data_IF_983189708261
#
_entry.id   IF_983189708261
#
_cell.length_a   1.000
_cell.length_b   1.000
_cell.length_c   1.000
_cell.angle_alpha   90.00
_cell.angle_beta   90.00
_cell.angle_gamma   90.00
#
_symmetry.space_group_name_H-M   'P 1'
#
loop_
_entity.id
_entity.type
_entity.pdbx_description
1 polymer ?
#
# COMPACT_ATOMS: atom_id res chain seq x y z
N UNK A 1 56.17 -23.73 210.18
CA UNK A 1 57.87 -23.92 210.46
C UNK A 1 58.41 -23.01 209.96
N UNK A 2 58.97 -21.86 210.82
CA UNK A 2 60.47 -21.59 211.10
C UNK A 2 61.11 -21.25 210.42
N UNK A 3 61.83 -19.99 210.58
CA UNK A 3 63.30 -19.65 211.21
C UNK A 3 63.55 -18.64 209.62
N UNK A 4 64.61 -17.78 209.94
CA UNK A 4 65.86 -17.03 210.99
C UNK A 4 66.09 -15.35 210.13
N UNK A 5 65.95 -14.34 211.10
CA UNK A 5 67.01 -13.59 211.43
C UNK A 5 68.39 -13.96 211.18
N UNK A 6 69.58 -13.23 210.65
CA UNK A 6 70.09 -11.78 210.87
C UNK A 6 70.61 -11.50 209.71
N UNK A 7 70.94 -10.06 209.79
CA UNK A 7 72.08 -9.18 209.04
C UNK A 7 72.18 -8.63 207.62
N UNK A 8 72.77 -7.27 207.44
CA UNK A 8 72.93 -6.37 208.09
C UNK A 8 72.84 -4.96 207.56
N UNK A 9 71.97 -4.10 207.37
CA UNK A 9 72.45 -2.25 206.60
C UNK A 9 73.10 -1.98 205.53
N UNK A 10 72.94 -0.93 204.40
CA UNK A 10 73.34 0.05 203.43
C UNK A 10 72.11 0.52 202.86
N UNK A 11 71.99 1.75 202.90
CA UNK A 11 71.77 1.94 201.46
C UNK A 11 70.73 2.24 200.35
N UNK A 12 69.23 2.69 201.51
CA UNK A 12 68.09 3.30 201.75
C UNK A 12 68.02 5.30 200.67
N UNK A 13 69.67 5.32 200.45
CA UNK A 13 69.24 6.52 199.60
C UNK A 13 69.45 6.40 198.00
N UNK A 14 69.97 5.80 197.32
CA UNK A 14 70.31 5.41 195.48
C UNK A 14 68.96 5.24 195.62
N UNK A 15 67.61 4.49 195.94
CA UNK A 15 66.37 4.52 195.33
C UNK A 15 65.61 5.88 194.61
N UNK A 16 65.51 7.66 195.28
CA UNK A 16 65.25 8.43 194.88
C UNK A 16 65.83 8.87 193.64
N UNK A 17 67.40 8.84 193.73
CA UNK A 17 67.86 9.22 192.28
C UNK A 17 67.86 8.67 190.98
N UNK A 18 67.52 7.23 191.29
CA UNK A 18 67.49 6.44 189.99
C UNK A 18 65.85 6.93 189.27
N UNK A 19 64.83 7.35 190.48
CA UNK A 19 63.57 7.50 189.37
C UNK A 19 63.87 9.16 188.98
N UNK A 20 64.92 9.76 188.83
CA UNK A 20 64.76 10.80 188.85
C UNK A 20 65.82 10.79 187.04
N UNK A 21 66.83 9.77 186.80
CA UNK A 21 67.59 9.66 185.85
C UNK A 21 66.40 8.72 184.87
N UNK A 22 65.44 8.24 185.39
CA UNK A 22 64.00 7.38 184.36
C UNK A 22 63.15 8.44 183.85
N UNK A 23 62.58 9.83 184.74
CA UNK A 23 62.16 10.61 184.04
C UNK A 23 62.76 11.46 182.86
N UNK A 24 64.32 11.58 183.26
CA UNK A 24 64.70 12.36 182.01
C UNK A 24 65.30 11.12 181.19
N UNK A 25 65.27 10.27 181.32
CA UNK A 25 65.65 9.40 179.90
C UNK A 25 64.35 9.04 179.21
N UNK A 26 62.59 8.96 179.92
CA UNK A 26 62.05 8.99 179.32
C UNK A 26 61.67 11.05 178.46
N UNK A 27 61.26 11.31 179.15
CA UNK A 27 61.89 13.09 178.49
C UNK A 27 62.79 13.15 177.41
N UNK A 28 64.05 12.76 177.36
CA UNK A 28 64.89 12.45 176.18
C UNK A 28 64.11 11.91 174.90
N UNK A 29 63.47 10.88 175.36
CA UNK A 29 62.56 9.68 174.46
C UNK A 29 61.41 10.57 174.15
N UNK A 30 60.72 10.84 174.77
CA UNK A 30 59.65 11.69 174.16
C UNK A 30 59.99 12.97 173.44
N UNK A 31 60.97 13.95 173.69
CA UNK A 31 61.44 14.56 172.95
C UNK A 31 62.07 14.41 171.59
N UNK A 32 62.50 12.98 171.22
CA UNK A 32 62.81 12.09 170.22
C UNK A 32 62.06 11.87 169.69
N UNK A 33 60.49 11.54 170.09
CA UNK A 33 59.63 11.12 169.33
C UNK A 33 58.85 12.11 169.04
N UNK A 34 58.74 13.21 169.77
CA UNK A 34 58.35 14.56 169.26
C UNK A 34 59.29 15.30 168.23
N UNK A 35 60.35 14.77 167.94
CA UNK A 35 60.99 15.13 166.45
C UNK A 35 60.99 14.17 165.27
N UNK A 36 60.46 13.21 165.56
CA UNK A 36 60.10 12.09 164.62
C UNK A 36 58.70 12.75 164.24
N UNK A 37 57.64 12.77 165.42
CA UNK A 37 56.51 13.27 164.67
C UNK A 37 56.37 14.68 163.79
N UNK A 38 57.15 15.37 164.34
CA UNK A 38 57.47 16.73 163.64
C UNK A 38 57.68 16.34 162.35
N UNK A 39 58.44 15.54 162.06
CA UNK A 39 59.59 15.29 160.81
C UNK A 39 58.14 14.54 159.87
N UNK A 40 57.36 13.19 160.68
CA UNK A 40 56.73 12.49 159.83
C UNK A 40 55.62 13.65 159.71
N UNK A 41 55.28 14.90 160.21
CA UNK A 41 54.07 15.61 159.80
C UNK A 41 54.24 16.86 158.39
N UNK A 42 55.45 17.30 158.65
CA UNK A 42 56.45 17.70 157.62
C UNK A 42 56.44 16.68 156.23
N UNK A 43 56.77 15.67 156.46
CA UNK A 43 56.57 14.94 155.43
C UNK A 43 55.35 14.56 154.42
N UNK A 44 54.38 13.82 155.46
CA UNK A 44 52.81 14.41 155.02
C UNK A 44 51.83 15.39 155.00
N UNK A 45 52.80 17.06 155.15
CA UNK A 45 52.54 17.81 154.49
C UNK A 45 52.97 18.00 153.17
N UNK A 46 54.38 17.86 152.65
CA UNK A 46 55.04 17.15 151.40
C UNK A 46 54.35 16.15 150.80
N UNK A 47 53.63 15.34 151.08
CA UNK A 47 53.07 14.37 150.24
C UNK A 47 51.62 14.79 149.76
N UNK A 48 51.50 15.34 150.79
CA UNK A 48 50.32 16.33 150.45
C UNK A 48 49.68 17.10 149.43
N UNK A 49 50.99 18.21 149.46
CA UNK A 49 51.47 19.43 148.48
C UNK A 49 51.33 18.61 146.74
N UNK A 50 51.93 17.46 147.09
CA UNK A 50 52.39 16.98 145.62
C UNK A 50 51.41 16.01 145.44
N UNK A 51 50.34 15.78 146.55
CA UNK A 51 49.24 14.99 146.04
C UNK A 51 47.94 16.08 145.29
N UNK A 52 48.19 17.07 145.55
CA UNK A 52 47.49 18.60 145.45
C UNK A 52 47.76 18.69 144.01
N UNK A 53 49.16 19.10 143.69
CA UNK A 53 50.18 19.37 142.55
C UNK A 53 49.33 17.84 141.30
N UNK A 54 49.52 17.00 141.68
CA UNK A 54 49.09 15.66 140.92
C UNK A 54 47.64 15.58 140.51
N UNK A 55 46.94 15.81 141.44
CA UNK A 55 44.98 16.21 141.02
C UNK A 55 45.16 17.23 140.02
N UNK A 56 45.66 18.29 139.95
CA UNK A 56 45.22 19.09 139.21
C UNK A 56 45.83 19.08 137.98
N UNK A 57 47.17 18.25 137.89
CA UNK A 57 47.99 18.02 136.61
C UNK A 57 46.79 17.30 135.82
N UNK A 58 46.21 15.71 136.68
CA UNK A 58 45.15 15.16 136.15
C UNK A 58 43.91 15.57 135.76
N UNK A 59 43.37 16.58 136.54
CA UNK A 59 42.34 17.31 135.73
C UNK A 59 42.67 18.15 134.41
N UNK A 60 43.78 18.73 134.53
CA UNK A 60 44.10 19.50 133.33
C UNK A 60 44.22 18.48 132.46
N UNK A 61 44.82 17.32 132.38
CA UNK A 61 45.17 16.30 131.45
C UNK A 61 44.06 15.41 131.18
N UNK A 62 42.67 15.68 132.19
CA UNK A 62 41.34 15.03 131.86
C UNK A 62 40.97 16.24 130.68
N UNK A 63 41.21 17.49 131.12
CA UNK A 63 40.12 18.20 130.48
C UNK A 63 40.87 18.63 128.64
N UNK A 64 42.17 18.23 129.22
CA UNK A 64 42.57 18.26 127.72
C UNK A 64 42.20 16.81 126.77
N UNK A 65 42.65 15.71 127.11
CA UNK A 65 41.74 14.69 126.61
C UNK A 65 40.06 15.16 126.23
N UNK A 66 39.15 15.38 127.07
CA UNK A 66 37.89 16.02 126.23
C UNK A 66 37.80 16.65 125.51
N UNK A 67 38.73 18.07 125.32
CA UNK A 67 38.20 18.35 123.77
C UNK A 67 39.20 17.94 122.84
N UNK A 68 39.78 16.69 122.70
CA UNK A 68 40.72 15.91 121.98
C UNK A 68 39.10 15.18 121.42
N UNK A 69 39.04 14.57 122.12
CA UNK A 69 37.89 13.54 121.91
C UNK A 69 36.53 14.44 121.29
N UNK A 70 36.12 15.63 121.82
CA UNK A 70 35.01 16.65 121.00
C UNK A 70 35.91 16.89 119.92
N UNK A 71 37.10 17.38 119.77
CA UNK A 71 37.50 17.82 118.01
C UNK A 71 37.41 16.98 117.53
N UNK A 72 37.64 14.84 117.84
CA UNK A 72 37.93 13.89 117.10
C UNK A 72 37.09 13.32 116.38
N UNK A 73 35.39 13.90 117.49
CA UNK A 73 34.26 13.39 117.20
C UNK A 73 33.52 14.38 115.68
N UNK A 74 33.91 15.60 116.24
CA UNK A 74 33.24 16.69 114.94
C UNK A 74 34.31 17.05 113.61
N UNK A 75 35.47 16.26 113.89
CA UNK A 75 36.05 15.94 112.35
C UNK A 75 35.34 14.38 111.90
N UNK A 76 35.17 13.08 112.63
CA UNK A 76 34.10 12.26 112.21
C UNK A 76 33.37 12.54 111.59
N UNK A 77 31.71 13.50 112.33
CA UNK A 77 31.27 14.02 111.64
C UNK A 77 31.11 14.85 110.29
N UNK A 78 32.39 15.31 110.78
CA UNK A 78 32.46 16.39 108.84
C UNK A 78 32.88 15.11 107.85
N UNK A 79 33.57 14.17 108.16
CA UNK A 79 34.10 13.04 107.38
C UNK A 79 32.53 12.56 107.00
N UNK A 80 32.27 12.06 107.83
CA UNK A 80 30.90 11.15 107.62
C UNK A 80 29.74 11.88 106.70
N UNK A 81 29.47 13.48 106.97
CA UNK A 81 29.01 14.20 105.99
C UNK A 81 29.59 14.58 104.47
N UNK A 82 31.12 14.19 104.62
CA UNK A 82 31.38 14.18 102.89
C UNK A 82 31.08 13.28 102.40
N UNK A 83 31.55 12.14 103.03
CA UNK A 83 31.15 10.89 102.51
C UNK A 83 29.64 10.37 101.96
N UNK A 84 28.85 11.06 102.46
CA UNK A 84 27.56 10.80 102.68
C UNK A 84 27.11 12.14 101.01
N UNK A 85 27.76 13.07 101.19
CA UNK A 85 27.66 13.78 100.10
C UNK A 85 28.31 13.61 98.55
N UNK A 86 29.56 12.62 98.90
CA UNK A 86 30.48 12.38 97.46
C UNK A 86 29.31 10.62 97.46
N UNK A 87 28.59 10.16 97.75
CA UNK A 87 27.73 9.18 97.09
C UNK A 87 26.41 9.72 96.85
N UNK A 88 26.31 10.95 97.31
CA UNK A 88 25.41 11.20 96.67
C UNK A 88 25.27 12.02 95.76
N UNK A 89 26.50 12.64 95.34
CA UNK A 89 26.84 12.95 93.97
C UNK A 89 27.31 11.86 93.10
N UNK A 90 27.80 10.83 93.48
CA UNK A 90 27.98 9.91 92.61
C UNK A 90 26.88 9.15 92.07
N UNK A 91 25.89 9.32 92.91
CA UNK A 91 24.49 8.37 92.17
C UNK A 91 24.31 8.96 91.41
N UNK A 92 24.13 10.80 91.82
CA UNK A 92 23.47 11.76 90.38
C UNK A 92 24.47 11.82 89.18
N UNK A 93 25.78 11.48 89.23
CA UNK A 93 26.31 11.06 87.84
C UNK A 93 25.84 9.80 87.20
N UNK A 94 25.83 8.63 88.15
CA UNK A 94 25.36 7.85 87.50
C UNK A 94 24.16 7.78 87.06
N UNK A 95 22.99 8.35 87.27
CA UNK A 95 22.00 8.70 87.08
C UNK A 95 22.10 9.68 84.91
N UNK A 96 22.77 10.78 85.36
CA UNK A 96 23.53 11.13 84.15
C UNK A 96 23.76 10.55 83.57
N UNK A 97 24.91 9.76 83.62
CA UNK A 97 25.27 8.78 82.77
C UNK A 97 24.75 7.37 82.11
N UNK A 98 23.65 7.41 82.68
CA UNK A 98 22.59 6.51 82.11
C UNK A 98 21.53 7.33 81.16
N UNK A 99 21.32 8.56 81.72
CA UNK A 99 20.57 9.31 80.71
C UNK A 99 21.26 9.62 79.41
N UNK A 100 22.69 9.84 79.52
CA UNK A 100 23.48 10.01 78.30
C UNK A 100 23.42 8.97 77.32
N UNK A 101 23.34 7.89 78.05
CA UNK A 101 23.78 6.45 77.25
C UNK A 101 22.40 6.23 76.21
N UNK A 102 21.42 6.15 77.26
CA UNK A 102 20.01 6.76 76.23
C UNK A 102 20.06 7.17 75.19
N UNK A 103 20.08 8.87 75.63
CA UNK A 103 20.18 9.87 74.64
C UNK A 103 20.96 9.43 73.34
N UNK A 104 22.28 8.99 73.72
CA UNK A 104 23.07 8.06 72.57
C UNK A 104 22.27 6.76 71.89
N UNK A 105 22.32 5.96 72.32
CA UNK A 105 21.28 4.84 71.61
C UNK A 105 19.59 5.58 71.07
N UNK A 106 19.46 6.41 71.38
CA UNK A 106 18.09 7.25 70.51
C UNK A 106 18.62 8.62 69.49
N UNK A 107 19.65 8.98 69.62
CA UNK A 107 20.44 9.05 68.38
C UNK A 107 21.07 8.04 67.41
N UNK A 108 21.60 7.58 67.57
CA UNK A 108 22.09 6.44 66.27
C UNK A 108 20.78 5.73 65.54
N UNK A 109 19.83 5.12 66.50
CA UNK A 109 18.22 5.04 66.05
C UNK A 109 18.09 6.11 64.68
N UNK A 110 18.22 7.55 65.54
CA UNK A 110 18.01 8.31 64.58
C UNK A 110 18.19 8.69 63.18
N UNK A 111 20.40 8.58 63.49
CA UNK A 111 20.68 8.45 62.45
C UNK A 111 20.67 7.38 61.43
N UNK A 112 20.20 5.91 62.31
CA UNK A 112 19.62 5.26 61.56
C UNK A 112 18.54 5.25 59.94
N UNK A 113 17.58 6.09 60.66
CA UNK A 113 16.42 6.19 60.20
C UNK A 113 17.22 7.31 59.31
N UNK A 114 17.64 8.29 59.72
CA UNK A 114 17.60 9.09 58.14
C UNK A 114 18.73 8.74 57.49
N UNK A 115 19.35 7.53 57.49
CA UNK A 115 20.10 7.05 56.21
C UNK A 115 19.31 5.90 55.39
N UNK A 116 17.74 5.30 56.38
CA UNK A 116 17.18 4.77 55.22
C UNK A 116 16.04 5.79 54.18
N UNK A 117 15.83 6.78 55.07
CA UNK A 117 14.77 8.13 54.71
C UNK A 117 15.74 8.19 53.47
N UNK A 118 17.43 8.57 53.43
CA UNK A 118 17.62 9.23 51.99
C UNK A 118 18.17 7.77 51.43
N UNK A 119 18.32 6.54 51.27
CA UNK A 119 18.17 5.36 50.32
C UNK A 119 17.02 5.27 50.05
N UNK A 120 15.61 5.56 49.92
CA UNK A 120 14.63 6.05 49.80
C UNK A 120 14.30 6.83 48.85
N UNK A 121 14.67 7.58 49.53
CA UNK A 121 14.34 9.56 48.83
C UNK A 121 15.16 9.33 47.00
N UNK A 122 16.89 8.82 47.39
CA UNK A 122 17.58 8.36 46.48
C UNK A 122 16.78 7.75 45.28
N UNK A 123 16.36 6.47 45.54
CA UNK A 123 15.53 5.64 44.75
C UNK A 123 14.09 6.07 44.35
N UNK A 124 13.59 6.96 45.09
CA UNK A 124 12.14 7.50 44.29
C UNK A 124 12.73 8.71 43.18
N UNK A 125 13.84 9.22 43.77
CA UNK A 125 14.68 10.43 42.57
C UNK A 125 14.92 9.49 40.86
N UNK A 126 15.32 8.42 41.46
CA UNK A 126 16.17 8.07 40.46
C UNK A 126 14.57 7.19 39.13
N UNK A 127 13.44 6.93 40.06
CA UNK A 127 12.60 6.75 39.47
C UNK A 127 11.82 7.77 38.79
N UNK A 128 11.72 8.64 39.60
CA UNK A 128 10.88 10.24 38.75
C UNK A 128 11.67 10.45 37.43
N UNK A 129 13.20 10.58 37.49
CA UNK A 129 14.23 10.70 36.38
C UNK A 129 13.96 9.44 34.87
N UNK A 130 13.79 8.26 35.65
CA UNK A 130 13.05 7.77 34.43
C UNK A 130 12.33 7.53 34.12
N UNK A 131 10.95 7.97 34.62
CA UNK A 131 9.89 8.39 34.17
C UNK A 131 9.48 9.60 32.99
N UNK A 132 10.48 10.72 33.79
CA UNK A 132 10.76 12.12 32.89
C UNK A 132 11.62 11.34 31.37
N UNK A 133 12.28 10.82 31.58
CA UNK A 133 12.79 10.52 30.09
C UNK A 133 11.86 9.45 29.34
N UNK A 134 11.13 8.73 30.14
CA UNK A 134 10.00 7.79 29.61
C UNK A 134 8.90 9.26 28.85
N UNK A 135 8.41 10.09 29.39
CA UNK A 135 7.50 11.39 29.06
C UNK A 135 8.47 12.02 28.06
N UNK A 136 9.53 12.00 27.67
CA UNK A 136 10.42 13.31 26.76
C UNK A 136 10.13 12.35 25.39
N UNK A 137 10.48 10.75 25.54
CA UNK A 137 10.73 10.35 24.42
C UNK A 137 9.38 9.48 23.99
N UNK A 138 7.98 9.78 24.76
CA UNK A 138 6.59 9.69 24.24
C UNK A 138 5.78 11.05 23.71
N UNK A 139 6.71 12.18 24.22
CA UNK A 139 6.47 13.04 23.56
C UNK A 139 6.72 13.71 22.65
N UNK A 140 8.01 13.19 22.52
CA UNK A 140 8.92 13.35 20.73
C UNK A 140 8.33 12.40 19.77
N UNK A 141 7.75 11.32 20.00
CA UNK A 141 6.88 10.55 19.89
C UNK A 141 5.58 10.72 18.99
N UNK A 142 4.99 11.69 19.74
CA UNK A 142 3.08 11.95 19.46
C UNK A 142 3.65 13.40 18.50
N UNK A 143 5.12 14.07 18.87
CA UNK A 143 5.05 15.30 17.95
C UNK A 143 5.02 14.82 16.67
N UNK A 144 5.98 13.20 16.08
CA UNK A 144 5.70 12.88 15.18
C UNK A 144 5.22 12.09 14.51
N UNK A 145 3.97 11.33 15.47
CA UNK A 145 2.47 11.22 15.08
C UNK A 145 1.82 12.17 14.40
N UNK A 146 1.98 13.30 15.13
CA UNK A 146 0.96 14.22 14.60
C UNK A 146 1.76 14.98 13.59
N UNK A 147 2.67 15.12 13.43
CA UNK A 147 2.97 15.51 11.84
C UNK A 147 2.99 14.93 10.74
N UNK A 148 2.61 13.25 10.53
CA UNK A 148 2.56 12.28 10.02
C UNK A 148 1.01 12.55 9.98
N UNK A 149 0.12 12.74 10.91
CA UNK A 149 -1.50 12.70 10.68
C UNK A 149 -1.58 14.25 9.93
N UNK A 150 -1.06 14.97 10.07
CA UNK A 150 -1.39 16.43 9.25
C UNK A 150 -0.91 16.24 7.58
N UNK A 151 0.27 15.50 7.48
CA UNK A 151 0.43 14.78 5.56
C UNK A 151 0.05 14.10 5.32
N UNK A 152 -1.10 13.01 6.21
CA UNK A 152 -1.78 12.33 5.67
C UNK A 152 -3.37 13.17 5.47
N UNK A 153 -3.40 14.11 6.21
CA UNK A 153 -4.84 14.61 5.96
C UNK A 153 -4.79 15.55 4.48
N UNK A 154 -3.79 16.33 4.47
CA UNK A 154 -3.06 16.79 3.30
C UNK A 154 -3.07 15.64 1.87
N UNK A 155 -2.86 14.96 2.16
CA UNK A 155 -2.85 13.80 0.87
C UNK A 155 -4.39 13.48 0.86
N UNK A 156 -5.47 13.79 1.74
CA UNK A 156 -7.00 12.87 1.99
C UNK A 156 -7.54 13.73 1.26
N UNK A 157 -6.93 15.24 1.37
CA UNK A 157 -7.88 16.08 0.77
C UNK A 157 -7.38 16.74 -0.50
N UNK A 158 -6.08 15.91 -0.48
CA UNK A 158 -6.05 16.24 -2.42
C UNK A 158 -6.58 15.44 -3.24
N UNK A 159 -6.80 14.02 -2.62
CA UNK A 159 -7.31 13.05 -3.41
C UNK A 159 -8.81 13.52 -3.35
N UNK A 160 -9.30 13.89 -2.54
CA UNK A 160 -10.84 14.24 -2.61
C UNK A 160 -11.25 15.17 -3.90
N UNK A 161 -10.10 16.51 -3.56
CA UNK A 161 -9.84 17.12 -5.11
C UNK A 161 -10.58 16.72 -6.06
N UNK A 162 -9.05 15.80 -6.35
CA UNK A 162 -8.99 15.43 -7.23
C UNK A 162 -10.31 14.18 -8.08
N UNK A 163 -11.04 13.27 -7.11
CA UNK A 163 -11.86 12.66 -7.17
C UNK A 163 -12.97 13.29 -7.63
N UNK A 164 -13.52 15.18 -6.79
CA UNK A 164 -14.68 16.02 -7.37
C UNK A 164 -14.22 16.33 -9.03
N UNK A 165 -12.76 16.69 -9.09
CA UNK A 165 -12.67 17.07 -10.66
C UNK A 165 -12.89 15.73 -11.77
N UNK A 166 -12.60 14.39 -11.15
CA UNK A 166 -12.91 13.42 -12.13
C UNK A 166 -14.31 13.04 -11.97
N UNK A 167 -15.02 12.94 -10.91
CA UNK A 167 -16.46 13.27 -11.07
C UNK A 167 -16.75 14.19 -12.88
N UNK A 168 -16.57 15.85 -12.31
CA UNK A 168 -17.24 16.69 -13.25
C UNK A 168 -16.64 16.07 -14.98
N UNK A 169 -15.45 15.48 -15.10
CA UNK A 169 -14.92 15.38 -16.02
C UNK A 169 -15.99 14.09 -16.71
N UNK A 170 -16.26 13.00 -15.86
CA UNK A 170 -17.16 12.17 -16.05
C UNK A 170 -18.69 12.61 -16.29
N UNK A 171 -19.32 13.54 -15.74
CA UNK A 171 -20.37 13.99 -15.70
C UNK A 171 -20.62 14.85 -17.47
N UNK A 172 -19.34 15.30 -17.60
CA UNK A 172 -19.32 16.19 -19.21
C UNK A 172 -19.09 15.30 -20.27
N UNK A 173 -18.49 14.31 -20.30
CA UNK A 173 -18.67 13.05 -21.28
C UNK A 173 -19.70 12.39 -21.41
N UNK A 174 -20.33 11.98 -20.44
CA UNK A 174 -21.61 11.48 -19.98
C UNK A 174 -22.75 11.96 -21.08
N UNK A 175 -22.63 13.97 -20.53
CA UNK A 175 -23.77 14.45 -21.52
C UNK A 175 -23.57 14.92 -23.22
N UNK A 176 -21.86 14.84 -23.14
CA UNK A 176 -21.32 14.70 -24.71
C UNK A 176 -21.89 12.94 -25.52
N UNK A 177 -21.99 11.62 -24.69
CA UNK A 177 -21.89 10.74 -25.15
C UNK A 177 -23.48 10.29 -25.58
N UNK A 178 -25.32 11.06 -24.46
CA UNK A 178 -25.86 11.54 -24.86
C UNK A 178 -26.49 12.36 -25.83
N UNK A 179 -25.65 13.34 -26.01
CA UNK A 179 -25.82 14.21 -27.54
C UNK A 179 -25.61 13.61 -28.49
N UNK A 180 -24.33 12.50 -28.71
CA UNK A 180 -24.10 11.84 -29.83
C UNK A 180 -25.09 10.86 -30.59
N UNK A 181 -25.15 10.53 -29.12
CA UNK A 181 -26.49 9.16 -29.26
C UNK A 181 -27.71 9.51 -29.52
N UNK A 182 -28.29 10.84 -29.42
CA UNK A 182 -29.45 11.71 -30.01
C UNK A 182 -29.43 12.28 -31.51
N UNK A 183 -28.35 12.47 -31.62
CA UNK A 183 -27.89 13.12 -32.98
C UNK A 183 -27.64 11.63 -33.88
N UNK A 184 -26.99 10.64 -33.23
CA UNK A 184 -26.83 9.55 -34.13
C UNK A 184 -28.36 9.23 -34.89
N UNK A 185 -29.61 9.06 -33.76
CA UNK A 185 -31.01 8.28 -33.94
C UNK A 185 -31.38 9.55 -35.04
N UNK A 186 -30.90 11.05 -34.41
CA UNK A 186 -31.89 11.51 -35.57
C UNK A 186 -31.17 11.70 -37.35
N UNK A 187 -29.71 11.22 -37.09
CA UNK A 187 -29.44 10.48 -38.44
C UNK A 187 -30.04 9.84 -38.95
N UNK A 188 -30.07 8.32 -38.12
CA UNK A 188 -30.55 7.27 -38.70
C UNK A 188 -31.96 7.84 -39.12
N UNK A 189 -33.14 8.04 -38.59
CA UNK A 189 -34.54 8.41 -38.85
C UNK A 189 -34.69 9.38 -39.99
N UNK A 190 -33.66 10.27 -39.87
CA UNK A 190 -33.38 11.11 -41.72
C UNK A 190 -33.31 10.43 -42.89
N UNK A 191 -32.08 9.32 -42.83
CA UNK A 191 -31.66 8.50 -43.33
C UNK A 191 -32.73 7.41 -43.86
N UNK A 192 -33.14 6.69 -42.98
CA UNK A 192 -34.79 6.07 -43.34
C UNK A 192 -35.70 6.65 -44.14
N UNK A 193 -35.65 8.16 -44.22
CA UNK A 193 -36.82 8.45 -44.62
C UNK A 193 -36.28 8.91 -45.93
N UNK A 194 -35.40 9.42 -45.93
CA UNK A 194 -34.53 9.40 -47.69
C UNK A 194 -34.73 8.13 -48.25
N UNK A 195 -34.03 6.99 -47.65
CA UNK A 195 -34.45 5.80 -48.63
C UNK A 195 -35.62 5.87 -48.90
N UNK A 196 -36.53 5.93 -48.23
CA UNK A 196 -38.27 5.50 -48.02
C UNK A 196 -38.52 6.28 -49.65
N UNK A 197 -37.96 7.84 -49.61
CA UNK A 197 -38.72 8.69 -50.18
C UNK A 197 -38.14 7.69 -51.58
N UNK A 198 -36.49 7.70 -51.65
CA UNK A 198 -35.65 7.08 -52.53
C UNK A 198 -36.71 6.27 -53.72
N UNK A 199 -36.53 4.76 -52.60
CA UNK A 199 -37.49 4.02 -53.28
C UNK A 199 -38.89 3.72 -54.32
N UNK A 200 -39.44 5.41 -53.69
CA UNK A 200 -40.53 5.76 -54.08
C UNK A 200 -40.47 6.17 -55.63
N UNK A 201 -39.35 7.33 -55.51
CA UNK A 201 -38.81 7.86 -57.25
C UNK A 201 -38.75 6.61 -58.15
N UNK A 202 -37.50 5.74 -56.96
CA UNK A 202 -37.31 4.45 -58.20
C UNK A 202 -38.61 3.40 -58.75
N UNK A 203 -39.62 3.30 -58.34
CA UNK A 203 -40.61 2.59 -58.06
C UNK A 203 -41.14 3.54 -59.63
N UNK A 204 -41.63 4.77 -58.92
CA UNK A 204 -42.22 6.11 -60.41
C UNK A 204 -41.45 6.04 -61.93
N UNK A 205 -40.01 6.13 -61.63
CA UNK A 205 -39.19 6.07 -62.48
C UNK A 205 -39.27 4.83 -62.93
N UNK A 206 -39.29 3.51 -62.81
CA UNK A 206 -39.70 2.08 -63.29
C UNK A 206 -40.96 2.54 -64.28
N UNK A 207 -41.66 2.21 -63.12
CA UNK A 207 -43.09 2.60 -64.21
C UNK A 207 -42.89 3.54 -65.31
N UNK A 208 -43.02 4.43 -65.48
CA UNK A 208 -42.31 5.26 -66.40
C UNK A 208 -41.32 4.64 -67.84
N UNK A 209 -40.25 4.29 -67.21
CA UNK A 209 -39.83 3.41 -68.56
C UNK A 209 -40.12 2.32 -68.82
N UNK A 210 -40.99 1.50 -68.47
CA UNK A 210 -42.45 0.06 -68.79
C UNK A 210 -43.29 0.93 -69.47
N UNK A 211 -43.79 2.11 -69.46
CA UNK A 211 -44.94 3.07 -70.11
C UNK A 211 -44.35 3.43 -71.47
N UNK A 212 -43.27 3.72 -71.27
CA UNK A 212 -42.23 3.97 -72.47
C UNK A 212 -41.69 3.47 -73.47
N UNK A 213 -41.05 2.17 -72.66
CA UNK A 213 -40.79 0.93 -73.46
C UNK A 213 -42.05 0.36 -74.37
N UNK A 214 -43.36 0.43 -73.46
CA UNK A 214 -44.42 -0.15 -74.42
C UNK A 214 -44.75 0.71 -75.32
N UNK A 215 -44.88 2.07 -75.00
CA UNK A 215 -44.98 3.23 -76.48
C UNK A 215 -43.98 3.29 -77.72
N UNK A 216 -42.46 2.30 -77.68
CA UNK A 216 -41.67 2.52 -78.53
C UNK A 216 -42.05 1.40 -78.86
N UNK A 217 -42.23 0.04 -78.48
CA UNK A 217 -42.47 -1.11 -79.31
C UNK A 217 -43.92 -1.01 -79.91
N UNK A 218 -44.76 -0.23 -79.75
CA UNK A 218 -46.41 0.35 -81.14
C UNK A 218 -45.49 1.03 -81.46
N UNK A 219 -44.61 1.69 -81.44
CA UNK A 219 -44.25 2.79 -82.73
C UNK A 219 -43.20 2.11 -83.83
N UNK A 220 -42.73 1.27 -83.25
CA UNK A 220 -41.92 0.49 -84.34
C UNK A 220 -42.05 -0.78 -84.77
N UNK A 221 -43.67 -1.38 -84.22
CA UNK A 221 -44.54 -1.87 -85.00
C UNK A 221 -45.17 -0.66 -85.94
N UNK A 222 -45.63 -0.15 -85.64
CA UNK A 222 -46.07 0.74 -86.73
C UNK A 222 -45.12 0.60 -88.05
N UNK A 223 -43.88 1.51 -87.52
CA UNK A 223 -42.90 1.96 -88.76
C UNK A 223 -42.41 0.52 -89.63
N UNK A 224 -42.62 -0.70 -89.02
CA UNK A 224 -42.61 -1.83 -89.44
C UNK A 224 -43.73 -2.01 -90.72
N UNK A 225 -44.34 -1.88 -89.88
CA UNK A 225 -46.16 -1.81 -91.10
C UNK A 225 -45.80 -1.02 -91.90
N UNK A 226 -45.56 0.51 -92.17
CA UNK A 226 -44.99 1.06 -92.97
C UNK A 226 -44.44 0.91 -93.93
N UNK A 227 -43.24 0.32 -93.42
CA UNK A 227 -41.64 -0.14 -94.13
C UNK A 227 -42.23 -1.15 -95.03
N UNK A 228 -43.18 -2.06 -94.81
CA UNK A 228 -43.88 -2.96 -95.39
C UNK A 228 -44.59 -2.64 -96.59
N UNK A 229 -45.33 -1.55 -96.25
CA UNK A 229 -46.17 -1.01 -97.07
C UNK A 229 -45.58 -0.71 -98.19
N UNK A 230 -44.42 0.22 -97.68
CA UNK A 230 -43.58 1.37 -98.83
C UNK A 230 -42.54 0.29 -99.35
N UNK A 231 -42.42 -1.07 -98.99
CA UNK A 231 -41.68 -1.96 -99.84
C UNK A 231 -42.72 -2.85 -100.79
N UNK A 232 -44.33 -2.77 -100.27
CA UNK A 232 -44.88 -3.32 -101.44
C UNK A 232 -45.01 -2.25 -102.41
N UNK A 233 -45.48 -1.08 -101.86
CA UNK A 233 -44.95 0.37 -103.10
C UNK A 233 -44.09 0.32 -103.99
N UNK A 234 -42.90 -0.13 -103.60
CA UNK A 234 -41.76 -0.24 -104.11
C UNK A 234 -41.26 -1.42 -105.01
N UNK A 235 -41.79 -2.39 -104.81
CA UNK A 235 -42.03 -3.65 -105.70
C UNK A 235 -43.12 -3.57 -106.77
N UNK A 236 -44.43 -2.75 -106.58
CA UNK A 236 -45.45 -2.50 -107.12
C UNK A 236 -44.62 -1.54 -108.70
N UNK A 237 -43.98 -0.24 -107.99
CA UNK A 237 -43.44 0.41 -108.79
C UNK A 237 -42.49 0.12 -109.65
N UNK A 238 -41.54 -1.07 -109.08
CA UNK A 238 -40.19 -1.73 -110.09
C UNK A 238 -40.54 -2.57 -110.88
N UNK A 239 -42.46 -3.61 -110.62
CA UNK A 239 -42.96 -3.87 -111.79
C UNK A 239 -43.58 -3.17 -112.65
N UNK A 240 -43.74 -1.98 -112.37
CA UNK A 240 -45.03 -1.40 -113.34
C UNK A 240 -43.47 -0.49 -114.05
N UNK A 241 -42.25 -0.37 -113.55
CA UNK A 241 -41.01 0.17 -114.79
C UNK A 241 -40.89 -0.75 -115.18
N UNK A 242 -40.28 -1.83 -114.70
CA UNK A 242 -40.06 -3.31 -116.08
C UNK A 242 -41.29 -3.38 -116.46
N UNK A 243 -42.24 -3.29 -116.31
CA UNK A 243 -43.39 -3.12 -117.26
C UNK A 243 -43.59 -2.73 -118.52
N UNK A 244 -43.35 -1.14 -118.25
CA UNK A 244 -43.56 -0.08 -118.91
C UNK A 244 -41.69 0.03 -119.77
N UNK A 245 -40.92 -0.57 -119.52
CA UNK A 245 -39.60 -0.09 -120.20
C UNK A 245 -38.78 -1.49 -120.95
N UNK A 246 -39.82 -1.88 -122.06
CA UNK A 246 -39.19 -2.70 -123.01
C UNK A 246 -39.72 -3.78 -122.81
N UNK A 247 -39.99 -5.06 -123.65
CA UNK A 247 -40.10 -5.91 -123.99
C UNK A 247 -39.26 -6.85 -124.99
N UNK A 248 -38.19 -6.72 -124.38
CA UNK A 248 -36.95 -7.48 -124.99
C UNK A 248 -35.77 -7.33 -124.27
N UNK A 249 -34.91 -8.60 -124.11
CA UNK A 249 -33.97 -8.43 -123.23
C UNK A 249 -33.27 -8.13 -122.13
N UNK A 250 -32.85 -9.47 -121.30
CA UNK A 250 -31.76 -9.29 -119.93
C UNK A 250 -32.94 -9.79 -118.97
N UNK A 251 -32.23 -10.65 -119.13
CA UNK A 251 -32.68 -11.71 -117.93
C UNK A 251 -31.26 -12.13 -117.33
N UNK A 252 -30.10 -11.92 -117.58
CA UNK A 252 -28.73 -12.09 -117.30
C UNK A 252 -28.17 -11.23 -116.45
N UNK A 253 -28.72 -10.51 -116.00
CA UNK A 253 -28.28 -9.41 -114.61
C UNK A 253 -29.13 -9.37 -113.08
N UNK A 254 -30.11 -10.47 -112.97
CA UNK A 254 -30.31 -10.83 -112.18
C UNK A 254 -30.11 -12.27 -111.33
N UNK A 255 -29.30 -12.93 -112.31
CA UNK A 255 -28.43 -13.41 -111.75
C UNK A 255 -26.86 -13.50 -111.03
N UNK A 256 -26.57 -12.35 -111.96
CA UNK A 256 -25.42 -11.74 -111.00
C UNK A 256 -25.86 -10.96 -109.89
N UNK A 257 -26.49 -11.14 -108.81
CA UNK A 257 -26.40 -10.41 -107.73
C UNK A 257 -26.98 -11.59 -106.75
N UNK A 258 -26.79 -12.74 -106.92
CA UNK A 258 -26.67 -14.21 -106.48
C UNK A 258 -25.68 -14.92 -107.18
N UNK A 259 -24.39 -14.11 -106.83
CA UNK A 259 -23.26 -14.79 -107.23
C UNK A 259 -23.08 -15.99 -105.68
N UNK A 260 -22.86 -17.06 -106.31
CA UNK A 260 -21.49 -18.27 -105.27
C UNK A 260 -20.75 -17.63 -104.88
N UNK A 261 -21.11 -17.24 -103.32
CA UNK A 261 -19.49 -16.96 -102.67
C UNK A 261 -18.61 -17.77 -103.11
N UNK A 262 -18.91 -19.53 -102.89
CA UNK A 262 -17.96 -20.39 -103.67
C UNK A 262 -17.49 -20.39 -104.49
N UNK A 263 -17.80 -19.86 -105.94
CA UNK A 263 -17.40 -19.47 -107.28
C UNK A 263 -16.40 -17.92 -107.07
N UNK A 264 -16.80 -17.08 -106.60
CA UNK A 264 -16.48 -16.03 -106.32
C UNK A 264 -14.29 -16.10 -105.68
N UNK A 265 -15.07 -16.83 -104.57
CA UNK A 265 -13.26 -17.71 -103.65
C UNK A 265 -12.47 -18.48 -104.60
N UNK A 266 -13.15 -19.15 -105.47
CA UNK A 266 -11.66 -20.02 -106.38
C UNK A 266 -10.80 -19.57 -107.17
N UNK A 267 -11.02 -18.08 -107.34
CA UNK A 267 -10.54 -17.69 -108.80
C UNK A 267 -9.40 -16.25 -108.62
N UNK A 268 -9.82 -16.06 -106.97
CA UNK A 268 -9.27 -14.54 -107.03
C UNK A 268 -7.46 -14.26 -106.69
N UNK A 269 -6.82 -13.65 -107.54
CA UNK A 269 -5.91 -12.28 -107.08
C UNK A 269 -6.67 -11.65 -106.38
N UNK A 270 -6.12 -10.86 -105.26
CA UNK A 270 -6.38 -9.62 -104.47
C UNK A 270 -6.11 -8.56 -104.74
N UNK A 271 -7.07 -7.79 -104.94
CA UNK A 271 -7.36 -6.36 -105.42
C UNK A 271 -7.76 -5.46 -103.99
N UNK A 272 -7.09 -4.12 -103.51
CA UNK A 272 -7.20 -3.40 -102.58
C UNK A 272 -8.96 -3.32 -101.98
N UNK A 273 -9.74 -3.55 -102.56
CA UNK A 273 -11.25 -3.15 -102.14
C UNK A 273 -12.01 -4.47 -101.79
N UNK A 274 -11.64 -5.24 -102.45
CA UNK A 274 -11.79 -6.76 -102.10
C UNK A 274 -11.19 -7.85 -100.28
N UNK A 275 -9.97 -6.97 -100.38
CA UNK A 275 -9.45 -6.93 -98.87
C UNK A 275 -10.62 -6.16 -97.97
N UNK A 276 -11.51 -5.15 -97.83
CA UNK A 276 -12.06 -4.14 -97.47
C UNK A 276 -13.28 -4.74 -96.77
N UNK A 277 -13.98 -5.71 -98.43
CA UNK A 277 -14.93 -6.36 -97.86
C UNK A 277 -14.66 -7.60 -97.01
N UNK A 278 -13.63 -8.21 -97.16
CA UNK A 278 -13.32 -9.57 -96.25
C UNK A 278 -13.51 -8.94 -94.80
N UNK A 279 -12.46 -7.72 -94.68
CA UNK A 279 -12.43 -7.33 -92.79
C UNK A 279 -14.19 -6.76 -92.60
N UNK A 280 -14.34 -6.50 -93.22
CA UNK A 280 -15.50 -5.79 -93.13
C UNK A 280 -16.77 -6.62 -92.56
N UNK A 281 -16.59 -7.88 -93.06
CA UNK A 281 -17.56 -9.41 -92.77
C UNK A 281 -16.98 -9.64 -91.69
N UNK A 282 -15.41 -10.01 -91.58
CA UNK A 282 -14.98 -10.74 -90.24
C UNK A 282 -15.35 -9.95 -89.05
N UNK A 283 -15.30 -8.18 -89.31
CA UNK A 283 -15.86 -8.23 -88.46
C UNK A 283 -16.95 -8.25 -87.80
N UNK A 284 -18.06 -7.72 -89.16
CA UNK A 284 -19.48 -8.75 -88.62
C UNK A 284 -19.88 -9.55 -87.49
N UNK A 285 -18.73 -10.61 -88.29
CA UNK A 285 -18.99 -11.77 -87.12
C UNK A 285 -18.13 -11.66 -86.34
N UNK A 286 -16.97 -11.25 -85.66
CA UNK A 286 -16.18 -11.71 -84.71
C UNK A 286 -16.90 -10.60 -83.93
N UNK A 287 -17.81 -9.71 -83.92
CA UNK A 287 -18.49 -8.78 -83.17
C UNK A 287 -19.67 -9.35 -82.74
N UNK A 288 -20.18 -10.29 -83.37
CA UNK A 288 -21.42 -10.74 -83.13
C UNK A 288 -21.36 -11.56 -81.67
N UNK A 289 -22.86 -12.03 -81.43
CA UNK A 289 -22.96 -12.52 -80.09
C UNK A 289 -23.10 -14.19 -80.87
N UNK A 290 -23.11 -14.97 -81.62
CA UNK A 290 -22.41 -16.35 -82.16
C UNK A 290 -21.47 -16.48 -82.49
N UNK A 291 -20.41 -15.98 -82.16
CA UNK A 291 -19.17 -15.81 -82.39
C UNK A 291 -18.28 -16.19 -81.18
N UNK A 292 -17.67 -17.10 -80.41
CA UNK A 292 -17.10 -16.83 -79.84
C UNK A 292 -15.22 -17.54 -79.84
N UNK A 293 -14.23 -16.52 -80.53
CA UNK A 293 -13.12 -17.07 -80.74
C UNK A 293 -12.41 -17.94 -79.76
N UNK A 294 -12.68 -17.52 -78.15
CA UNK A 294 -12.19 -18.62 -77.80
C UNK A 294 -12.72 -20.13 -77.87
N UNK A 295 -13.83 -20.12 -77.67
CA UNK A 295 -15.07 -21.04 -77.80
C UNK A 295 -14.32 -22.28 -79.33
N UNK A 296 -14.24 -21.75 -80.29
CA UNK A 296 -14.35 -21.85 -81.68
C UNK A 296 -12.90 -22.59 -81.50
N UNK A 297 -11.54 -21.89 -81.31
CA UNK A 297 -9.94 -22.64 -81.10
C UNK A 297 -10.08 -23.61 -80.16
N UNK A 298 -10.73 -23.89 -79.26
CA UNK A 298 -11.04 -24.14 -77.76
C UNK A 298 -11.80 -26.08 -78.21
N UNK A 299 -12.65 -25.53 -79.50
CA UNK A 299 -13.54 -27.05 -80.17
C UNK A 299 -12.48 -27.78 -81.09
N UNK A 300 -12.03 -26.82 -81.65
CA UNK A 300 -11.17 -26.83 -82.85
C UNK A 300 -9.85 -27.13 -82.90
N UNK A 301 -9.03 -28.12 -81.74
CA UNK A 301 -7.85 -27.98 -82.05
C UNK A 301 -7.40 -27.77 -82.61
N UNK A 302 -7.13 -28.35 -84.19
CA UNK A 302 -6.79 -28.47 -85.37
C UNK A 302 -6.53 -26.62 -85.25
N UNK A 303 -7.13 -26.29 -85.40
CA UNK A 303 -7.10 -24.61 -85.81
C UNK A 303 -5.82 -24.05 -85.14
N UNK A 304 -6.57 -24.39 -83.41
CA UNK A 304 -5.34 -23.88 -82.44
C UNK A 304 -3.51 -23.97 -82.88
N UNK A 305 -3.54 -25.40 -83.45
CA UNK A 305 -2.20 -26.10 -83.75
C UNK A 305 -1.69 -25.50 -85.36
N UNK A 306 -2.53 -24.32 -85.92
CA UNK A 306 -2.22 -23.39 -87.51
C UNK A 306 -2.28 -22.28 -86.93
N UNK A 307 -1.11 -21.23 -86.84
CA UNK A 307 -0.46 -20.22 -86.19
C UNK A 307 -1.42 -18.50 -87.37
N UNK A 308 -1.63 -19.64 -88.52
CA UNK A 308 -2.63 -18.40 -89.53
C UNK A 308 -4.03 -18.41 -89.07
N UNK A 309 -4.40 -19.32 -88.00
CA UNK A 309 -6.13 -19.70 -87.94
C UNK A 309 -5.82 -19.45 -86.75
N UNK A 310 -5.13 -19.67 -85.74
CA UNK A 310 -5.42 -19.22 -84.38
C UNK A 310 -5.18 -17.32 -84.27
N UNK A 311 -4.47 -16.85 -85.27
CA UNK A 311 -4.82 -15.57 -85.06
C UNK A 311 -5.67 -14.86 -85.64
N UNK A 312 -6.49 -15.50 -86.33
CA UNK A 312 -7.71 -14.75 -86.51
C UNK A 312 -8.76 -15.71 -86.72
N UNK A 313 -9.40 -16.80 -85.71
CA UNK A 313 -10.50 -17.42 -85.53
C UNK A 313 -11.47 -16.95 -86.47
N UNK A 314 -12.09 -15.36 -86.25
CA UNK A 314 -13.24 -15.01 -86.85
C UNK A 314 -13.09 -14.98 -88.59
N UNK A 315 -11.90 -14.78 -89.40
CA UNK A 315 -11.33 -14.81 -90.73
C UNK A 315 -11.35 -16.59 -91.18
N UNK A 316 -11.17 -17.30 -90.17
CA UNK A 316 -10.84 -18.20 -90.68
C UNK A 316 -12.23 -19.21 -90.67
N UNK A 317 -13.57 -18.81 -89.79
CA UNK A 317 -14.32 -19.22 -90.07
C UNK A 317 -15.51 -18.84 -91.16
N UNK A 318 -15.33 -17.23 -91.08
CA UNK A 318 -15.51 -16.64 -92.40
C UNK A 318 -15.42 -17.53 -93.87
N UNK A 319 -14.01 -17.47 -94.22
CA UNK A 319 -13.11 -18.30 -95.47
C UNK A 319 -14.02 -19.65 -95.63
N UNK A 320 -13.93 -20.42 -94.44
CA UNK A 320 -13.34 -21.85 -94.52
C UNK A 320 -14.82 -22.78 -93.37
N UNK A 321 -14.63 -22.15 -91.86
CA UNK A 321 -15.19 -22.98 -90.94
C UNK A 321 -16.89 -22.90 -91.38
N UNK A 322 -17.26 -21.98 -91.88
CA UNK A 322 -18.62 -21.81 -91.22
C UNK A 322 -19.53 -22.53 -92.68
N UNK A 323 -18.92 -22.82 -93.91
CA UNK A 323 -19.16 -23.53 -95.13
C UNK A 323 -18.28 -25.26 -95.11
N UNK A 324 -17.74 -25.76 -93.61
CA UNK A 324 -17.18 -27.07 -93.87
C UNK A 324 -18.35 -27.58 -92.05
N UNK A 325 -18.87 -26.75 -92.12
CA UNK A 325 -19.90 -26.87 -90.94
C UNK A 325 -19.89 -27.20 -89.76
N UNK A 326 -18.73 -26.06 -89.71
CA UNK A 326 -18.04 -25.97 -87.85
C UNK A 326 -19.24 -24.90 -87.09
N UNK A 327 -19.27 -25.15 -86.18
CA UNK A 327 -19.98 -24.19 -85.46
C UNK A 327 -19.11 -23.21 -84.73
N UNK A 328 -19.50 -21.78 -85.08
CA UNK A 328 -18.69 -20.65 -84.38
C UNK A 328 -19.26 -20.15 -82.92
N UNK A 329 -20.13 -20.99 -81.79
CA UNK A 329 -20.21 -21.12 -80.48
C UNK A 329 -21.28 -22.06 -80.39
N UNK A 330 -21.60 -22.12 -79.14
CA UNK A 330 -22.79 -22.84 -78.90
C UNK A 330 -23.92 -22.76 -79.30
N UNK A 331 -24.11 -21.13 -79.69
CA UNK A 331 -25.75 -20.64 -79.83
C UNK A 331 -25.59 -20.37 -81.36
N UNK A 332 -24.66 -21.38 -82.08
CA UNK A 332 -24.87 -21.07 -83.60
C UNK A 332 -24.76 -22.67 -84.26
N UNK A 333 -25.40 -23.61 -84.74
CA UNK A 333 -25.45 -24.39 -85.34
C UNK A 333 -25.55 -24.04 -86.94
N UNK A 334 -24.28 -24.45 -87.39
CA UNK A 334 -23.43 -24.21 -88.86
C UNK A 334 -24.29 -25.30 -89.67
N UNK A 335 -23.99 -26.24 -89.15
CA UNK A 335 -24.54 -27.64 -89.60
C UNK A 335 -26.00 -27.94 -90.29
N UNK A 336 -26.78 -27.59 -88.65
CA UNK A 336 -28.42 -27.26 -88.92
C UNK A 336 -28.67 -26.39 -89.97
N UNK A 337 -28.18 -25.44 -89.76
CA UNK A 337 -28.75 -23.92 -90.60
C UNK A 337 -28.31 -24.48 -92.13
N UNK A 338 -27.44 -24.91 -92.53
CA UNK A 338 -27.02 -25.33 -93.92
C UNK A 338 -27.92 -26.23 -94.47
N UNK A 339 -28.52 -27.38 -93.47
CA UNK A 339 -29.25 -28.74 -93.57
C UNK A 339 -30.70 -28.09 -94.04
N UNK A 340 -31.00 -26.95 -93.00
CA UNK A 340 -32.04 -26.79 -92.44
C UNK A 340 -32.95 -25.67 -93.50
N UNK A 341 -31.55 -24.90 -94.00
CA UNK A 341 -31.73 -23.78 -95.55
C UNK A 341 -31.25 -23.80 -96.75
N UNK A 342 -31.35 -24.92 -97.47
CA UNK A 342 -31.15 -25.63 -98.87
C UNK A 342 -30.41 -23.98 -99.97
N UNK A 343 -31.47 -23.03 -99.52
CA UNK A 343 -30.90 -21.96 -100.30
C UNK A 343 -29.49 -21.20 -100.26
N UNK A 344 -29.39 -21.41 -99.05
CA UNK A 344 -27.77 -20.78 -98.18
C UNK A 344 -26.99 -21.83 -98.72
N UNK A 345 -27.08 -23.44 -98.38
CA UNK A 345 -25.88 -23.69 -98.80
C UNK A 345 -25.88 -23.81 -100.49
N UNK A 346 -27.03 -23.57 -101.07
CA UNK A 346 -26.84 -23.44 -102.58
C UNK A 346 -26.17 -22.03 -103.11
N UNK A 347 -26.23 -21.18 -102.65
CA UNK A 347 -25.72 -19.89 -102.38
C UNK A 347 -24.00 -19.95 -101.91
N UNK A 348 -23.70 -20.99 -101.32
CA UNK A 348 -22.39 -21.06 -100.55
C UNK A 348 -22.06 -19.70 -99.74
N UNK A 349 -22.78 -18.89 -99.32
CA UNK A 349 -22.72 -17.99 -98.72
C UNK A 349 -22.55 -18.59 -97.43
N UNK A 350 -21.87 -17.96 -96.58
CA UNK A 350 -21.08 -18.38 -94.78
C UNK A 350 -22.29 -18.43 -94.08
N UNK A 351 -22.66 -19.75 -93.43
CA UNK A 351 -24.10 -19.43 -92.87
C UNK A 351 -24.53 -18.38 -92.05
N UNK A 352 -23.26 -18.29 -90.65
CA UNK A 352 -23.38 -16.95 -89.80
C UNK A 352 -23.90 -15.93 -90.70
N UNK A 353 -22.89 -15.15 -91.43
CA UNK A 353 -23.02 -14.06 -92.44
C UNK A 353 -24.46 -14.21 -92.62
N UNK A 354 -25.04 -15.37 -93.28
CA UNK A 354 -26.40 -15.39 -93.93
C UNK A 354 -27.54 -14.72 -92.95
N UNK A 355 -26.96 -15.87 -91.64
CA UNK A 355 -27.82 -15.69 -90.49
C UNK A 355 -28.19 -13.99 -90.21
N UNK A 356 -26.86 -13.64 -89.85
CA UNK A 356 -27.07 -12.08 -89.21
C UNK A 356 -27.51 -10.93 -90.15
N UNK A 357 -27.09 -10.98 -91.49
CA UNK A 357 -28.10 -10.22 -92.48
C UNK A 357 -28.89 -10.19 -93.09
N UNK A 358 -29.34 -11.83 -93.34
CA UNK A 358 -31.02 -12.13 -93.88
C UNK A 358 -31.67 -13.11 -93.08
N UNK A 359 -31.35 -14.01 -92.32
CA UNK A 359 -31.75 -14.88 -91.87
C UNK A 359 -32.35 -14.88 -90.36
N UNK A 360 -31.98 -13.91 -89.75
CA UNK A 360 -32.76 -13.37 -88.09
C UNK A 360 -33.99 -13.12 -88.49
N UNK A 361 -34.11 -12.03 -89.63
CA UNK A 361 -35.19 -11.04 -90.59
C UNK A 361 -35.93 -11.82 -90.18
N UNK A 362 -35.89 -13.08 -91.68
CA UNK A 362 -36.51 -14.13 -91.94
C UNK A 362 -37.66 -14.88 -91.03
N UNK A 363 -37.18 -14.56 -89.63
CA UNK A 363 -37.49 -15.66 -88.30
C UNK A 363 -36.87 -17.48 -88.78
N UNK A 364 -35.68 -17.69 -89.49
CA UNK A 364 -34.88 -18.67 -89.40
C UNK A 364 -34.41 -19.16 -88.18
N UNK A 365 -34.26 -20.32 -87.46
CA UNK A 365 -33.57 -20.74 -86.45
C UNK A 365 -32.25 -20.92 -86.85
N UNK A 366 -31.28 -20.37 -85.62
CA UNK A 366 -29.62 -20.33 -86.17
C UNK A 366 -29.22 -21.28 -85.09
N UNK A 367 -30.36 -22.43 -84.30
CA UNK A 367 -29.43 -23.48 -83.71
C UNK A 367 -30.97 -24.44 -83.52
N UNK A 368 -30.61 -25.61 -83.79
CA UNK A 368 -32.27 -26.94 -83.62
C UNK A 368 -33.16 -26.04 -82.41
N UNK A 369 -34.39 -26.23 -82.35
CA UNK A 369 -35.47 -25.16 -81.32
C UNK A 369 -35.15 -26.17 -80.38
#
# INVERSE_FOLDING_TARGET
MSKNTANNVSAKSISKIGKVAEVNQHLVQVNALNKIIASKDQQLKAANERLTCLELSLSDSQSYIQQIQEQLEQQLDQLQAANTRQHETAQQLQERFDEVASLTALIQQQETQLANLKKEQAALNKKADAQAQEIKTLTQSNKTLTAQLQTKAKQEKALVQDAEQFKKQKLAVESKLSQAQAALEQSKKSASTANKNKETEIKAYKKRIAELESSVTKQSANLLAEQKRAQKLERQLTIQKITYQNPAEDYSKLESLLVNHRALMAKMHKTPGELELIEAHREVIASSDFFDAKWYLATYQDLAKNPKAAKDPARHFLLHGGLEGRNPSPKFDSEFYLAQYPDVFESGMNPLLHYLGIGQFENRYATKP
#
